data_IF_937234872232
#
_entry.id   IF_937234872232
#
_cell.length_a   1.000
_cell.length_b   1.000
_cell.length_c   1.000
_cell.angle_alpha   90.00
_cell.angle_beta   90.00
_cell.angle_gamma   90.00
#
_symmetry.space_group_name_H-M   'P 1'
#
loop_
_entity.id
_entity.type
_entity.pdbx_description
1 polymer ?
#
# COMPACT_ATOMS: atom_id res chain seq x y z
N UNK A 1 18.98 -11.76 -6.07
CA UNK A 1 18.34 -10.04 -5.53
C UNK A 1 17.32 -10.32 -6.82
N UNK A 2 16.11 -10.24 -6.91
CA UNK A 2 15.16 -10.01 -7.79
C UNK A 2 14.13 -8.33 -7.60
N UNK A 3 14.60 -7.37 -8.52
CA UNK A 3 14.05 -6.45 -8.41
C UNK A 3 12.94 -5.99 -9.08
N UNK A 4 11.71 -5.93 -8.55
CA UNK A 4 10.25 -5.81 -9.09
C UNK A 4 10.23 -4.31 -9.50
N UNK A 5 9.93 -4.56 -11.09
CA UNK A 5 9.73 -3.01 -12.47
C UNK A 5 8.31 -2.78 -11.75
N UNK A 6 8.46 -1.46 -10.85
CA UNK A 6 7.00 -0.83 -10.03
C UNK A 6 6.98 0.23 -12.04
N UNK A 7 5.70 -0.07 -12.25
CA UNK A 7 5.54 1.21 -13.67
C UNK A 7 5.62 1.98 -13.75
N UNK A 8 4.40 3.07 -14.12
CA UNK A 8 4.61 4.65 -13.91
C UNK A 8 4.04 5.17 -12.88
N UNK A 9 4.70 5.37 -11.88
CA UNK A 9 4.62 6.19 -10.29
C UNK A 9 4.00 7.68 -11.21
N UNK A 10 2.83 7.62 -10.89
CA UNK A 10 1.48 9.12 -11.12
C UNK A 10 1.67 9.31 -9.30
N UNK A 11 2.03 10.36 -9.48
CA UNK A 11 1.79 11.23 -7.68
C UNK A 11 0.56 11.80 -7.62
N UNK A 12 0.09 11.39 -6.74
CA UNK A 12 -1.39 11.79 -5.86
C UNK A 12 -1.73 12.58 -4.81
N UNK A 13 -1.92 13.80 -5.09
CA UNK A 13 -1.87 15.06 -4.57
C UNK A 13 -2.84 14.93 -3.47
N UNK A 14 -4.28 14.18 -3.37
CA UNK A 14 -5.22 14.44 -2.40
C UNK A 14 -5.64 12.90 -1.86
N UNK A 15 -6.04 13.28 -0.50
CA UNK A 15 -6.46 11.96 0.22
C UNK A 15 -7.89 11.58 -0.86
N UNK A 16 -8.67 12.11 -1.00
CA UNK A 16 -9.94 11.56 -2.03
C UNK A 16 -9.78 10.87 -2.97
N UNK A 17 -8.63 11.15 -4.24
CA UNK A 17 -8.18 10.47 -5.63
C UNK A 17 -6.94 9.45 -4.81
N UNK A 18 -6.64 9.48 -3.70
CA UNK A 18 -6.01 8.26 -2.83
C UNK A 18 -6.85 7.42 -2.73
N UNK A 19 -7.90 7.39 -1.77
CA UNK A 19 -9.05 6.45 -1.60
C UNK A 19 -9.65 6.06 -3.38
N UNK A 20 -10.05 7.13 -3.92
CA UNK A 20 -10.79 6.54 -5.22
C UNK A 20 -9.87 5.46 -5.84
N UNK A 21 -8.61 5.30 -6.02
CA UNK A 21 -7.63 4.84 -6.16
C UNK A 21 -7.04 3.52 -5.92
N UNK A 22 -7.54 3.22 -4.28
CA UNK A 22 -7.82 2.52 -3.32
C UNK A 22 -8.73 1.06 -3.52
N UNK A 23 -9.74 1.78 -3.75
CA UNK A 23 -11.02 1.31 -4.42
C UNK A 23 -10.93 0.62 -5.57
N UNK A 24 -10.48 1.07 -6.44
CA UNK A 24 -10.34 0.87 -7.89
C UNK A 24 -8.99 -0.52 -7.88
N UNK A 25 -8.55 -0.76 -7.29
CA UNK A 25 -7.51 -1.84 -6.68
C UNK A 25 -5.91 -1.30 -6.93
N UNK A 26 -5.40 -0.32 -7.22
CA UNK A 26 -4.15 0.03 -7.26
C UNK A 26 -3.57 0.23 -5.99
N UNK A 27 -2.28 -0.40 -6.18
CA UNK A 27 -1.33 0.04 -5.10
C UNK A 27 -0.90 1.25 -5.05
N UNK A 28 -0.79 1.41 -3.92
CA UNK A 28 -0.51 3.00 -3.67
C UNK A 28 0.71 3.49 -2.54
N UNK A 29 1.80 3.66 -3.15
CA UNK A 29 3.20 4.50 -2.42
C UNK A 29 2.86 5.90 -1.65
N UNK A 30 2.11 5.26 -0.59
CA UNK A 30 2.79 7.20 0.37
C UNK A 30 4.17 7.20 0.86
N UNK A 31 4.26 8.57 0.59
CA UNK A 31 5.48 8.48 1.54
C UNK A 31 5.88 9.58 2.30
N UNK A 32 6.13 9.38 3.26
CA UNK A 32 5.89 10.11 4.86
C UNK A 32 7.49 10.43 5.30
N UNK A 33 7.24 11.86 6.03
CA UNK A 33 8.56 11.75 6.96
C UNK A 33 9.20 11.11 7.69
N UNK A 34 10.01 10.67 8.17
CA UNK A 34 10.06 9.62 9.49
C UNK A 34 11.81 10.25 10.17
N UNK A 35 11.93 9.30 10.90
CA UNK A 35 12.65 9.48 12.20
C UNK A 35 13.33 8.36 12.74
N UNK A 36 14.78 7.58 11.94
CA UNK A 36 15.14 6.35 12.85
C UNK A 36 15.46 6.28 14.31
N UNK A 37 15.91 5.17 14.18
CA UNK A 37 15.87 4.99 16.07
C UNK A 37 17.62 5.93 16.66
N UNK A 38 17.82 5.97 15.65
CA UNK A 38 19.58 7.20 15.95
C UNK A 38 18.84 8.58 15.87
N UNK A 39 17.95 8.55 15.39
CA UNK A 39 17.18 10.21 15.17
C UNK A 39 17.22 11.15 14.24
N UNK A 40 17.89 10.21 12.94
CA UNK A 40 18.36 10.69 11.31
C UNK A 40 16.68 11.03 10.67
N UNK A 41 16.67 12.19 10.59
CA UNK A 41 15.25 12.20 9.28
C UNK A 41 15.43 11.47 7.66
N UNK A 42 14.72 10.44 8.04
CA UNK A 42 14.20 9.85 6.87
C UNK A 42 13.60 9.85 5.88
N UNK A 43 13.11 9.09 4.68
CA UNK A 43 11.25 9.05 3.90
C UNK A 43 11.05 7.70 4.44
N UNK A 44 10.18 6.92 4.72
CA UNK A 44 8.94 6.60 5.08
C UNK A 44 8.06 6.08 3.82
N UNK A 45 8.42 4.70 3.43
CA UNK A 45 7.76 4.37 2.08
C UNK A 45 6.48 3.10 2.71
N UNK A 46 5.28 3.43 2.28
CA UNK A 46 4.32 2.54 2.83
C UNK A 46 3.60 1.92 1.85
N UNK A 47 3.95 0.63 1.29
CA UNK A 47 2.83 0.38 -0.02
C UNK A 47 1.32 0.15 0.60
N UNK A 48 0.21 0.47 0.71
CA UNK A 48 -1.27 0.67 1.08
C UNK A 48 -1.36 -0.75 0.26
N UNK A 49 -1.59 -1.96 1.36
CA UNK A 49 -2.23 -2.91 0.88
C UNK A 49 -3.86 -2.77 0.20
N UNK A 50 -3.96 -3.48 -1.26
CA UNK A 50 -4.96 -3.98 -2.01
C UNK A 50 -5.95 -4.57 -0.52
N UNK A 51 -6.76 -3.73 -0.02
CA UNK A 51 -7.81 -4.20 0.65
C UNK A 51 -9.14 -4.78 -0.12
N UNK A 52 -9.19 -6.55 0.16
CA UNK A 52 -10.21 -7.28 -0.87
C UNK A 52 -11.51 -6.25 -0.72
N UNK A 53 -12.11 -6.65 -2.19
CA UNK A 53 -13.29 -6.15 -2.66
C UNK A 53 -14.54 -7.03 -1.57
N UNK A 54 -15.72 -5.90 -1.32
CA UNK A 54 -16.88 -6.95 -0.17
C UNK A 54 -17.44 -7.79 -1.38
N UNK A 55 -16.92 -8.25 -1.93
CA UNK A 55 -17.45 -9.26 -3.00
C UNK A 55 -16.00 -10.49 -2.85
N UNK A 56 -15.34 -10.66 -1.97
CA UNK A 56 -14.28 -11.87 -1.97
C UNK A 56 -14.71 -11.98 -1.19
N UNK A 57 -14.85 -13.56 -0.53
CA UNK A 57 -14.68 -14.29 0.74
C UNK A 57 -14.34 -13.66 2.07
N UNK A 58 -15.29 -13.83 2.96
CA UNK A 58 -14.72 -13.33 4.62
C UNK A 58 -12.64 -13.80 4.35
N UNK A 59 -12.19 -13.23 4.81
CA UNK A 59 -10.86 -13.46 4.83
C UNK A 59 -9.61 -12.74 6.30
N UNK A 60 -8.93 -13.11 6.15
CA UNK A 60 -7.34 -12.53 6.87
C UNK A 60 -6.33 -12.40 6.23
N UNK A 61 -5.73 -11.10 6.91
CA UNK A 61 -4.21 -11.05 6.51
C UNK A 61 -3.30 -11.69 7.45
N UNK A 62 -2.59 -12.89 6.71
CA UNK A 62 -1.51 -13.28 7.19
C UNK A 62 -0.11 -13.12 6.72
N UNK A 63 1.10 -12.59 7.37
CA UNK A 63 2.26 -12.00 6.36
C UNK A 63 1.86 -11.41 5.56
N UNK A 64 1.26 -10.80 5.11
CA UNK A 64 1.02 -9.92 4.38
C UNK A 64 0.55 -10.17 3.17
N UNK A 65 -0.08 -11.55 2.61
CA UNK A 65 -0.93 -12.17 1.93
C UNK A 65 -2.46 -11.93 2.23
N UNK A 66 -3.40 -12.29 1.46
CA UNK A 66 -4.75 -12.71 1.79
C UNK A 66 -4.97 -14.01 1.64
N UNK A 67 -5.70 -14.68 2.91
CA UNK A 67 -6.28 -16.04 3.05
C UNK A 67 -7.66 -16.01 3.64
N UNK A 68 -8.29 -16.05 2.35
CA UNK A 68 -9.96 -16.82 2.50
C UNK A 68 -9.99 -17.59 3.78
N UNK A 69 -10.76 -17.37 4.40
CA UNK A 69 -11.90 -17.96 6.08
C UNK A 69 -12.32 -19.08 4.50
N UNK A 70 -12.76 -20.37 5.11
CA UNK A 70 -13.85 -21.58 4.38
C UNK A 70 -15.06 -20.85 4.66
#
# INVERSE_FOLDING_TARGET
MSFAHIGKIKEVSDFIQANELIEAGYELLQIVPGITSDRDPCTLFYLGQHKPKAADPEGEYVDGEWVPKE
#
